data_IF_278220664917
#
_entry.id   IF_278220664917
#
_cell.length_a   1.000
_cell.length_b   1.000
_cell.length_c   1.000
_cell.angle_alpha   90.00
_cell.angle_beta   90.00
_cell.angle_gamma   90.00
#
_symmetry.space_group_name_H-M   'P 1'
#
loop_
_entity.id
_entity.type
_entity.pdbx_description
1 polymer ?
#
# COMPACT_ATOMS: atom_id res chain seq x y z
N UNK A 1 -63.70 0.40 43.58
CA UNK A 1 -62.81 1.92 43.00
C UNK A 1 -61.49 0.96 42.64
N UNK A 2 -61.34 1.02 41.50
CA UNK A 2 -60.20 0.17 41.09
C UNK A 2 -59.40 0.96 40.12
N UNK A 3 -58.52 1.49 40.83
CA UNK A 3 -57.67 2.89 39.99
C UNK A 3 -56.40 2.09 39.15
N UNK A 4 -56.17 1.82 38.00
CA UNK A 4 -54.84 1.56 37.05
C UNK A 4 -54.18 2.62 36.51
N UNK A 5 -53.44 2.55 37.27
CA UNK A 5 -52.20 3.32 37.36
C UNK A 5 -51.32 3.04 35.67
N UNK A 6 -51.91 3.66 34.25
CA UNK A 6 -50.82 3.59 33.83
C UNK A 6 -49.94 3.99 33.83
N UNK A 7 -48.40 2.97 34.07
CA UNK A 7 -47.10 3.55 34.18
C UNK A 7 -46.79 3.53 32.54
N UNK A 8 -46.50 4.63 31.97
CA UNK A 8 -46.08 4.46 30.32
C UNK A 8 -44.53 4.74 30.73
N UNK A 9 -43.67 3.53 30.37
CA UNK A 9 -42.55 3.61 30.08
C UNK A 9 -41.98 4.24 28.78
N UNK A 10 -41.65 5.44 28.88
CA UNK A 10 -40.86 6.39 28.03
C UNK A 10 -39.51 5.52 28.14
N UNK A 11 -39.69 4.58 26.38
CA UNK A 11 -37.92 3.60 25.82
C UNK A 11 -37.37 5.21 25.14
N UNK A 12 -36.14 5.42 25.64
CA UNK A 12 -35.69 6.43 24.86
C UNK A 12 -35.07 5.82 23.35
N UNK A 13 -35.32 6.11 22.44
CA UNK A 13 -34.65 5.64 21.40
C UNK A 13 -33.57 6.18 21.11
N UNK A 14 -32.25 5.59 21.32
CA UNK A 14 -31.20 5.44 21.48
C UNK A 14 -30.55 5.67 19.47
N UNK A 15 -30.93 7.07 18.75
CA UNK A 15 -30.77 6.68 17.27
C UNK A 15 -29.02 6.36 17.77
N UNK A 16 -28.23 5.42 17.64
CA UNK A 16 -26.81 5.37 17.66
C UNK A 16 -26.64 5.93 16.03
N UNK A 17 -26.11 6.51 15.91
CA UNK A 17 -25.49 7.56 14.50
C UNK A 17 -23.89 6.45 14.76
N UNK A 18 -24.35 5.70 13.67
CA UNK A 18 -23.19 4.93 13.03
C UNK A 18 -21.96 5.83 11.89
N UNK A 19 -21.26 6.64 12.79
CA UNK A 19 -20.22 7.11 12.27
C UNK A 19 -18.96 5.87 11.30
N UNK A 20 -19.18 5.73 9.88
CA UNK A 20 -18.83 4.85 9.26
C UNK A 20 -16.98 5.10 9.40
N UNK A 21 -16.50 4.53 10.42
CA UNK A 21 -15.11 5.00 10.39
C UNK A 21 -14.11 4.63 9.13
N UNK A 22 -13.64 5.14 8.70
CA UNK A 22 -12.65 4.56 7.56
C UNK A 22 -11.74 3.47 8.15
N UNK A 23 -11.31 2.23 7.91
CA UNK A 23 -10.54 1.77 8.13
C UNK A 23 -9.48 0.39 6.83
N UNK A 24 -8.42 0.59 7.24
CA UNK A 24 -7.69 0.16 6.74
C UNK A 24 -6.75 -1.47 7.09
N UNK A 25 -6.48 -2.54 6.43
CA UNK A 25 -5.17 -3.55 7.02
C UNK A 25 -4.49 -3.47 5.73
N UNK A 26 -3.38 -3.46 6.23
CA UNK A 26 -2.04 -4.07 5.39
C UNK A 26 -1.59 -5.10 5.71
N UNK A 27 -1.46 -6.33 5.02
CA UNK A 27 -0.86 -7.19 5.64
C UNK A 27 0.37 -7.49 4.91
N UNK A 28 1.35 -7.69 5.08
CA UNK A 28 2.53 -8.93 5.02
C UNK A 28 2.75 -9.95 4.43
N UNK A 29 3.29 -10.93 3.61
CA UNK A 29 3.64 -11.76 3.76
C UNK A 29 5.23 -12.36 2.58
N UNK A 30 6.11 -12.76 4.11
CA UNK A 30 7.44 -12.75 3.54
C UNK A 30 7.82 -14.28 3.33
N UNK A 31 7.51 -15.00 1.47
CA UNK A 31 8.52 -15.68 1.21
C UNK A 31 9.42 -16.03 0.83
N UNK A 32 10.20 -15.28 0.72
CA UNK A 32 12.21 -15.12 0.45
C UNK A 32 12.20 -16.07 1.60
N UNK A 33 11.73 -15.96 3.21
CA UNK A 33 12.47 -16.70 4.04
C UNK A 33 13.60 -15.86 4.53
N UNK A 34 14.29 -15.14 4.50
CA UNK A 34 14.88 -13.86 4.55
C UNK A 34 14.72 -12.04 4.31
N UNK A 35 15.05 -11.30 4.94
CA UNK A 35 14.77 -9.87 4.94
C UNK A 35 13.45 -9.70 6.20
N UNK A 36 13.24 -8.18 6.08
CA UNK A 36 11.90 -7.90 7.25
C UNK A 36 11.01 -7.16 5.98
N UNK A 37 9.73 -7.01 5.85
CA UNK A 37 8.85 -6.40 5.42
C UNK A 37 9.39 -4.94 6.26
N UNK A 38 9.01 -3.71 5.52
CA UNK A 38 9.67 -2.72 5.75
C UNK A 38 7.81 -1.56 5.20
N UNK A 39 7.02 -0.86 6.52
CA UNK A 39 6.07 -0.06 5.95
C UNK A 39 6.45 1.42 6.78
N UNK A 40 6.25 2.06 5.79
CA UNK A 40 6.73 3.90 5.44
C UNK A 40 5.99 4.73 5.85
N UNK A 41 5.45 4.93 6.68
CA UNK A 41 4.70 6.48 6.69
C UNK A 41 5.40 7.33 7.08
N UNK A 42 4.86 8.72 6.62
CA UNK A 42 5.68 10.22 7.26
C UNK A 42 7.07 10.02 7.63
N UNK A 43 7.75 9.11 6.39
CA UNK A 43 9.41 9.46 6.87
C UNK A 43 9.78 8.12 8.08
N UNK A 44 8.89 7.43 8.76
CA UNK A 44 8.84 6.74 9.56
C UNK A 44 8.95 5.41 9.81
N UNK A 45 9.83 3.65 9.88
CA UNK A 45 9.44 2.76 9.89
C UNK A 45 7.48 2.19 10.90
N UNK A 46 6.82 2.03 10.66
CA UNK A 46 5.45 2.06 11.07
C UNK A 46 4.74 0.41 11.18
N UNK A 47 5.75 -0.87 10.75
CA UNK A 47 5.80 -2.07 10.83
C UNK A 47 5.96 -2.40 12.18
N UNK A 48 5.04 -3.03 12.85
CA UNK A 48 5.29 -3.85 13.80
C UNK A 48 4.42 -5.08 13.80
N UNK A 49 5.22 -5.92 12.69
CA UNK A 49 4.90 -7.61 12.49
C UNK A 49 4.38 -7.32 11.40
N UNK A 50 3.87 -8.42 11.07
CA UNK A 50 2.90 -8.88 9.56
C UNK A 50 1.97 -8.13 9.34
N UNK A 51 1.36 -7.04 9.82
CA UNK A 51 -0.09 -6.48 9.80
C UNK A 51 -0.09 -5.17 10.37
N UNK A 52 -0.85 -3.88 9.71
CA UNK A 52 -0.79 -2.69 9.97
C UNK A 52 -2.16 -2.28 9.83
N UNK A 53 -2.79 -1.73 10.96
CA UNK A 53 -4.28 -1.08 10.33
C UNK A 53 -4.10 0.63 11.06
N UNK A 54 -4.45 0.89 9.84
CA UNK A 54 -4.97 2.52 9.88
C UNK A 54 -6.59 2.50 9.97
N UNK A 55 -6.75 3.90 10.96
CA UNK A 55 -8.05 4.46 11.67
C UNK A 55 -8.55 5.27 10.52
N UNK A 56 -8.19 5.56 9.15
CA UNK A 56 -8.59 6.39 8.61
C UNK A 56 -7.67 6.36 7.10
N UNK A 57 -7.63 7.53 6.39
CA UNK A 57 -6.92 7.22 4.70
C UNK A 57 -5.87 7.00 5.48
N UNK A 58 -4.85 6.15 4.28
CA UNK A 58 -3.10 5.90 4.69
C UNK A 58 -3.01 5.94 3.02
N UNK A 59 -1.17 6.88 3.13
CA UNK A 59 -0.53 6.98 2.01
C UNK A 59 0.77 6.90 2.44
N UNK A 60 1.52 5.87 1.87
CA UNK A 60 2.69 5.55 2.34
C UNK A 60 3.83 4.24 1.23
N UNK A 61 4.96 3.84 1.64
CA UNK A 61 5.59 2.93 1.11
C UNK A 61 5.52 2.00 1.63
N UNK A 62 6.11 0.61 1.00
CA UNK A 62 6.65 -0.47 1.10
C UNK A 62 7.71 -1.43 0.54
N UNK A 63 8.54 -1.75 1.21
CA UNK A 63 9.55 -2.83 0.48
C UNK A 63 10.32 -4.36 1.24
N UNK A 64 10.73 -4.55 0.92
CA UNK A 64 11.60 -5.75 2.01
C UNK A 64 12.65 -4.77 1.74
N UNK A 65 13.40 -5.49 3.46
CA UNK A 65 14.60 -5.03 3.86
C UNK A 65 15.30 -6.13 3.65
N UNK A 66 16.44 -6.10 2.76
CA UNK A 66 17.25 -7.10 2.47
C UNK A 66 18.86 -7.06 3.15
N UNK A 67 18.61 -5.56 4.12
CA UNK A 67 20.01 -4.96 4.19
C UNK A 67 20.92 -3.83 3.62
N UNK A 68 20.22 -3.95 2.36
CA UNK A 68 21.13 -2.83 0.43
C UNK A 68 19.74 -1.78 0.95
N UNK A 69 18.76 -1.98 1.19
CA UNK A 69 17.79 -0.72 0.81
C UNK A 69 17.20 0.05 1.54
N UNK A 70 17.86 1.53 1.37
CA UNK A 70 17.60 2.81 2.12
C UNK A 70 16.25 2.85 3.02
N UNK A 71 16.10 4.10 4.12
CA UNK A 71 15.40 4.32 4.67
C UNK A 71 13.61 4.76 3.91
N UNK A 72 14.10 4.92 2.40
CA UNK A 72 13.09 5.18 1.77
C UNK A 72 12.32 4.17 0.26
N UNK A 73 13.19 3.07 0.64
CA UNK A 73 13.36 2.15 -0.14
C UNK A 73 13.80 1.94 -1.48
N UNK A 74 15.06 3.07 -1.27
CA UNK A 74 16.34 2.92 -2.53
C UNK A 74 17.00 1.92 -2.35
N UNK A 75 17.46 1.38 -3.82
CA UNK A 75 17.87 0.22 -4.41
C UNK A 75 17.07 -0.72 -4.23
N UNK A 76 16.02 -0.72 -3.64
CA UNK A 76 14.77 -2.01 -3.59
C UNK A 76 13.41 -1.81 -4.37
N UNK A 77 13.00 -3.45 -4.58
CA UNK A 77 11.54 -2.41 -5.03
C UNK A 77 10.54 -2.04 -4.34
N UNK A 78 9.83 -0.76 -4.74
CA UNK A 78 9.45 -0.28 -3.93
C UNK A 78 7.57 -0.15 -4.10
N UNK A 79 7.07 -0.83 -3.30
CA UNK A 79 5.17 -0.17 -3.46
C UNK A 79 5.15 0.89 -3.01
N UNK A 80 4.33 1.71 -3.55
CA UNK A 80 3.61 2.66 -3.11
C UNK A 80 2.07 2.79 -3.07
N UNK A 81 1.59 3.00 -1.73
CA UNK A 81 -0.06 3.09 -1.87
C UNK A 81 -0.34 4.56 -1.32
N UNK A 82 -2.12 5.00 -1.98
CA UNK A 82 -3.21 5.30 -0.80
C UNK A 82 -4.28 4.32 -0.55
N UNK A 83 -4.28 4.56 0.44
CA UNK A 83 -5.49 3.65 0.95
C UNK A 83 -6.68 4.78 1.25
N UNK A 84 -7.95 4.73 0.46
CA UNK A 84 -8.80 6.03 0.91
C UNK A 84 -10.22 5.52 0.40
N UNK A 85 -11.38 5.92 1.28
CA UNK A 85 -12.65 5.40 0.76
C UNK A 85 -12.85 6.63 -0.29
N UNK A 86 -13.32 6.08 -1.52
CA UNK A 86 -14.13 7.09 -2.82
C UNK A 86 -14.46 7.88 -2.22
N UNK A 87 -14.84 9.04 -2.33
CA UNK A 87 -15.42 10.05 -2.27
C UNK A 87 -15.96 10.98 -3.50
N UNK A 88 -15.65 10.33 -4.88
CA UNK A 88 -15.30 10.47 -6.43
C UNK A 88 -15.22 9.26 -7.00
N UNK A 89 -15.85 9.25 -8.32
CA UNK A 89 -15.28 8.19 -9.39
C UNK A 89 -13.83 8.70 -9.52
N UNK A 90 -12.81 7.41 -9.56
CA UNK A 90 -11.48 7.54 -9.84
C UNK A 90 -10.78 8.28 -8.75
N UNK A 91 -11.70 8.52 -6.93
CA UNK A 91 -10.94 8.85 -6.31
C UNK A 91 -10.26 7.84 -4.80
N UNK A 92 -10.63 6.47 -5.02
CA UNK A 92 -10.79 5.61 -4.18
C UNK A 92 -9.05 5.49 -4.00
N UNK A 93 -8.64 4.26 -3.01
CA UNK A 93 -7.40 3.71 -2.83
C UNK A 93 -6.88 3.05 -4.78
N UNK A 94 -5.59 3.81 -4.15
CA UNK A 94 -4.55 3.35 -5.42
C UNK A 94 -3.06 2.69 -5.08
N UNK A 95 -2.86 2.05 -5.56
CA UNK A 95 -1.16 0.92 -5.32
C UNK A 95 -0.59 1.05 -6.73
N UNK A 96 0.62 0.73 -6.44
CA UNK A 96 1.73 0.78 -8.07
C UNK A 96 3.36 0.00 -6.87
N UNK A 97 3.62 -0.37 -8.35
CA UNK A 97 5.48 -0.67 -7.68
C UNK A 97 5.88 0.29 -8.54
N UNK A 98 7.35 0.74 -7.90
CA UNK A 98 8.16 1.64 -8.79
C UNK A 98 9.79 1.59 -8.86
N UNK A 99 10.28 1.19 -10.06
CA UNK A 99 11.50 1.37 -10.20
C UNK A 99 12.27 2.11 -10.92
N UNK A 100 11.82 3.39 -10.60
CA UNK A 100 11.90 4.47 -10.61
C UNK A 100 13.15 4.73 -9.84
N UNK A 101 14.47 4.74 -10.58
CA UNK A 101 15.88 5.46 -9.85
C UNK A 101 15.62 6.94 -8.62
N UNK A 102 15.86 6.34 -7.47
CA UNK A 102 17.14 5.33 -7.14
C UNK A 102 16.35 3.90 -6.91
N UNK A 103 15.01 3.86 -6.61
CA UNK A 103 14.23 2.44 -6.78
C UNK A 103 14.83 1.05 -7.39
N UNK A 104 15.10 0.18 -7.16
CA UNK A 104 15.32 -1.07 -8.28
C UNK A 104 15.07 -2.39 -7.57
N UNK A 105 15.16 -2.77 -9.07
CA UNK A 105 14.55 -4.52 -8.19
C UNK A 105 15.32 -5.39 -7.47
N UNK A 106 15.12 -5.79 -6.43
CA UNK A 106 16.39 -6.27 -5.55
C UNK A 106 15.21 -8.02 -5.07
N UNK A 107 14.03 -7.89 -4.69
CA UNK A 107 13.16 -8.85 -4.65
C UNK A 107 11.93 -9.23 -5.20
N UNK A 108 11.61 -10.35 -5.74
CA UNK A 108 10.00 -10.21 -6.21
C UNK A 108 9.10 -9.80 -5.14
N UNK A 109 8.06 -8.71 -5.70
CA UNK A 109 7.33 -7.94 -4.78
C UNK A 109 5.99 -8.03 -5.57
N UNK A 110 4.85 -8.18 -4.86
CA UNK A 110 3.60 -7.80 -5.31
C UNK A 110 2.56 -7.64 -4.48
N UNK A 111 1.36 -7.50 -5.09
CA UNK A 111 0.17 -6.87 -4.14
C UNK A 111 -0.86 -6.97 -4.60
N UNK A 112 -2.38 -7.03 -3.67
CA UNK A 112 -3.30 -7.43 -4.40
C UNK A 112 -4.30 -7.26 -2.98
N UNK A 113 -5.43 -6.26 -3.71
CA UNK A 113 -6.53 -5.75 -2.50
C UNK A 113 -7.26 -6.72 -2.16
N UNK A 114 -7.68 -6.82 -0.51
CA UNK A 114 -8.91 -7.51 -0.42
C UNK A 114 -9.85 -7.31 0.57
N UNK A 115 -11.10 -7.41 0.81
CA UNK A 115 -12.28 -7.12 1.00
C UNK A 115 -12.98 -6.04 0.63
N UNK A 116 -12.66 -5.84 -0.82
CA UNK A 116 -12.45 -4.71 -2.09
C UNK A 116 -11.76 -5.01 -2.72
N UNK A 117 -12.32 -4.99 -4.15
CA UNK A 117 -11.61 -5.11 -5.07
C UNK A 117 -11.09 -7.03 -5.19
N UNK A 118 -11.19 -7.92 -4.65
CA UNK A 118 -10.18 -8.80 -4.40
C UNK A 118 -9.52 -9.41 -5.19
N UNK A 119 -8.05 -9.35 -5.56
CA UNK A 119 -7.26 -10.00 -6.32
C UNK A 119 -6.52 -8.74 -7.20
N UNK A 120 -7.28 -7.87 -7.34
CA UNK A 120 -6.43 -6.98 -8.10
C UNK A 120 -5.52 -6.60 -7.60
N UNK A 121 -4.69 -6.57 -8.41
CA UNK A 121 -3.39 -6.09 -8.20
C UNK A 121 -1.92 -6.32 -9.01
N UNK A 122 -1.04 -6.49 -8.96
CA UNK A 122 0.28 -6.42 -9.72
C UNK A 122 1.62 -7.25 -8.93
N UNK A 123 2.17 -7.67 -10.01
CA UNK A 123 3.18 -8.29 -9.19
C UNK A 123 4.46 -7.97 -10.28
N UNK A 124 5.81 -7.71 -9.70
CA UNK A 124 7.04 -7.81 -10.62
C UNK A 124 7.86 -8.62 -9.71
N UNK A 125 7.93 -10.24 -10.91
CA UNK A 125 8.46 -10.75 -10.42
C UNK A 125 9.69 -11.15 -11.12
N UNK A 126 10.86 -9.99 -11.73
CA UNK A 126 12.22 -10.15 -12.40
C UNK A 126 12.52 -8.16 -12.11
N UNK A 127 13.27 -8.30 -12.70
CA UNK A 127 14.08 -6.64 -12.54
C UNK A 127 13.51 -6.25 -13.93
N UNK A 128 12.77 -6.39 -14.63
CA UNK A 128 11.77 -6.15 -15.91
C UNK A 128 10.79 -5.54 -15.99
N UNK A 129 9.73 -5.63 -14.84
CA UNK A 129 8.54 -5.98 -14.20
C UNK A 129 7.72 -4.95 -15.31
N UNK A 130 7.67 -6.06 -16.89
CA UNK A 130 7.24 -5.92 -17.37
C UNK A 130 5.58 -5.47 -17.58
N UNK A 131 4.93 -4.36 -17.93
CA UNK A 131 3.69 -3.65 -17.57
C UNK A 131 3.45 -3.72 -16.36
N UNK A 132 3.84 -4.16 -15.70
CA UNK A 132 3.68 -3.97 -13.54
C UNK A 132 4.32 -3.37 -12.56
N UNK A 133 5.38 -2.15 -13.48
CA UNK A 133 6.17 -1.21 -12.52
C UNK A 133 6.07 -0.10 -13.28
N UNK A 134 6.61 0.60 -12.69
CA UNK A 134 6.93 2.77 -13.03
C UNK A 134 8.06 2.35 -13.20
N UNK A 135 8.72 2.72 -14.35
CA UNK A 135 9.80 2.86 -14.87
C UNK A 135 10.48 4.44 -15.27
N UNK A 136 9.59 5.57 -15.36
CA UNK A 136 9.53 6.73 -15.43
C UNK A 136 8.18 7.35 -14.85
N UNK A 137 7.84 8.56 -14.48
CA UNK A 137 6.69 9.30 -13.81
C UNK A 137 5.43 9.26 -14.69
N UNK A 138 5.51 8.52 -15.75
CA UNK A 138 4.04 8.58 -16.35
C UNK A 138 3.69 7.62 -17.16
N UNK A 139 4.51 6.01 -16.44
CA UNK A 139 3.63 4.84 -16.32
C UNK A 139 2.34 4.79 -15.73
N UNK A 140 1.31 5.41 -15.78
CA UNK A 140 0.27 5.26 -15.52
C UNK A 140 -0.80 4.18 -15.60
N UNK A 141 -0.18 3.48 -16.34
CA UNK A 141 -1.31 2.35 -16.73
C UNK A 141 -0.56 1.04 -15.72
N UNK A 142 -0.07 1.34 -14.86
CA UNK A 142 0.71 0.00 -14.14
C UNK A 142 -0.51 0.30 -12.59
N UNK A 143 -0.76 1.48 -12.33
CA UNK A 143 -1.40 1.60 -10.99
C UNK A 143 -2.49 1.07 -10.89
N UNK A 144 -2.67 0.10 -9.98
CA UNK A 144 -3.89 -0.29 -9.99
C UNK A 144 -5.02 0.63 -9.13
N UNK A 145 -6.05 0.74 -9.35
CA UNK A 145 -6.86 1.43 -8.01
C UNK A 145 -8.11 0.26 -8.15
N UNK A 146 -8.47 0.53 -6.76
CA UNK A 146 -9.92 -0.18 -6.15
C UNK A 146 -10.70 1.47 -5.56
N UNK A 147 -11.85 1.07 -6.00
CA UNK A 147 -12.96 2.30 -5.76
C UNK A 147 -14.25 1.66 -4.84
N UNK A 148 -13.60 0.80 -3.88
CA UNK A 148 -14.43 0.14 -2.76
C UNK A 148 -14.01 0.39 -1.88
N UNK A 149 -15.03 1.04 -0.60
CA UNK A 149 -14.57 1.61 1.10
C UNK A 149 -14.05 0.44 1.62
N UNK A 150 -13.27 1.12 2.44
CA UNK A 150 -12.63 -0.16 3.36
C UNK A 150 -11.36 -1.09 2.98
N UNK A 151 -11.00 -0.96 1.84
CA UNK A 151 -10.25 -1.70 1.53
C UNK A 151 -9.47 -2.55 1.68
N UNK A 152 -8.30 -3.65 1.90
CA UNK A 152 -7.54 -3.87 2.72
C UNK A 152 -6.50 -4.11 1.32
N UNK A 153 -5.08 -4.10 2.02
CA UNK A 153 -4.06 -4.18 0.86
C UNK A 153 -3.61 -5.32 1.74
N UNK A 154 -2.66 -6.69 0.78
CA UNK A 154 -1.81 -7.87 1.04
C UNK A 154 -0.92 -7.32 0.15
N UNK A 155 0.66 -7.35 0.38
CA UNK A 155 1.71 -7.36 -0.05
C UNK A 155 2.75 -8.67 0.32
N UNK A 156 3.09 -8.94 -0.89
CA UNK A 156 3.94 -10.82 -1.02
C UNK A 156 4.96 -10.24 -1.21
N UNK A 157 5.94 -11.05 -0.77
CA UNK A 157 7.42 -10.84 -1.19
C UNK A 157 8.11 -12.16 -1.52
N UNK A 158 8.55 -12.53 -2.71
CA UNK A 158 8.84 -13.87 -3.39
C UNK A 158 7.60 -14.51 -3.33
N UNK A 159 6.20 -13.64 -3.78
CA UNK A 159 5.38 -14.76 -3.96
C UNK A 159 4.45 -13.93 -4.71
N UNK A 160 3.14 -14.34 -5.15
CA UNK A 160 1.75 -13.77 -5.70
C UNK A 160 0.58 -13.38 -4.64
N UNK A 161 0.74 -12.62 -4.56
CA UNK A 161 -0.61 -11.77 -3.73
C UNK A 161 -1.68 -11.85 -3.79
N UNK A 162 -1.95 -11.73 -5.49
CA UNK A 162 -3.42 -12.23 -5.74
C UNK A 162 -3.83 -13.50 -5.50
N UNK A 163 -2.97 -14.89 -5.45
CA UNK A 163 -3.35 -16.29 -5.37
C UNK A 163 -3.38 -16.23 -3.34
N UNK A 164 -3.04 -15.23 -2.64
CA UNK A 164 -2.75 -15.43 -1.17
C UNK A 164 -4.02 -14.68 -0.62
N UNK A 165 -5.04 -14.25 -1.53
CA UNK A 165 -6.03 -13.13 -1.39
C UNK A 165 -6.91 -14.71 -1.12
N UNK A 166 -7.80 -14.84 -0.02
CA UNK A 166 -9.30 -15.74 -0.18
C UNK A 166 -10.37 -15.12 -1.06
N UNK A 167 -10.82 -16.14 -2.17
CA UNK A 167 -11.18 -15.48 -2.81
C UNK A 167 -12.56 -15.46 -2.30
N UNK A 168 -13.48 -14.33 -1.60
CA UNK A 168 -14.78 -14.12 -1.02
C UNK A 168 -15.71 -14.23 -2.10
N UNK A 169 -15.60 -15.81 -2.81
CA UNK A 169 -16.97 -16.57 -3.71
C UNK A 169 -16.77 -16.97 -4.64
N UNK A 170 -15.87 -17.31 -4.86
CA UNK A 170 -15.80 -18.90 -5.78
C UNK A 170 -15.43 -19.83 -5.54
N UNK A 171 -16.60 -20.84 -4.26
CA UNK A 171 -16.52 -22.07 -4.69
C UNK A 171 -16.92 -22.15 -5.91
N UNK A 172 -16.31 -22.47 -7.24
CA UNK A 172 -16.42 -23.13 -8.19
C UNK A 172 -16.05 -24.40 -7.48
N UNK A 173 -17.51 -25.39 -6.80
CA UNK A 173 -16.93 -26.55 -7.12
C UNK A 173 -16.73 -26.98 -8.38
N UNK A 174 -15.61 -27.60 -8.08
CA UNK A 174 -14.92 -28.52 -9.18
C UNK A 174 -15.88 -30.32 -9.04
N UNK A 175 -16.74 -30.04 -9.71
CA UNK A 175 -17.84 -31.70 -10.22
C UNK A 175 -16.58 -32.16 -10.78
N UNK A 176 -15.34 -33.00 -10.09
CA UNK A 176 -15.29 -33.73 -10.32
C UNK A 176 -15.78 -34.55 -11.07
N UNK A 177 -15.80 -34.72 -12.58
CA UNK A 177 -15.91 -36.21 -12.75
C UNK A 177 -15.06 -37.43 -12.59
N UNK A 178 -15.31 -38.20 -12.17
CA UNK A 178 -13.80 -38.56 -11.68
C UNK A 178 -13.26 -39.45 -12.67
N UNK A 179 -11.64 -39.24 -12.59
CA UNK A 179 -11.41 -40.30 -13.51
C UNK A 179 -10.90 -41.75 -12.88
N UNK A 180 -11.64 -42.82 -14.16
CA UNK A 180 -11.79 -44.32 -13.91
C UNK A 180 -10.25 -44.53 -13.46
N UNK A 181 -9.82 -45.77 -12.48
CA UNK A 181 -8.58 -46.16 -12.07
C UNK A 181 -8.63 -47.39 -13.27
N UNK A 182 -7.74 -47.43 -13.31
CA UNK A 182 -6.85 -48.54 -14.26
C UNK A 182 -5.28 -48.72 -13.69
N UNK A 183 -6.03 -49.99 -13.03
CA UNK A 183 -4.87 -50.62 -12.19
C UNK A 183 -3.75 -50.89 -12.78
N UNK A 184 -2.45 -51.00 -12.55
CA UNK A 184 -0.77 -51.58 -13.30
C UNK A 184 -0.23 -51.94 -11.87
N UNK A 185 -0.12 -53.17 -11.49
CA UNK A 185 1.34 -53.79 -10.77
C UNK A 185 2.39 -53.02 -10.30
N UNK A 186 2.67 -53.08 -9.35
CA UNK A 186 4.30 -52.82 -9.12
C UNK A 186 4.63 -53.90 -8.81
N UNK A 187 5.90 -54.88 -9.91
CA UNK A 187 6.80 -56.07 -9.76
C UNK A 187 8.04 -55.32 -8.96
N UNK A 188 8.42 -55.90 -7.72
CA UNK A 188 8.97 -56.33 -6.99
C UNK A 188 10.88 -56.64 -7.00
N UNK A 189 11.57 -55.47 -7.07
CA UNK A 189 13.06 -56.09 -6.84
C UNK A 189 13.68 -55.42 -5.65
N UNK A 190 13.80 -56.18 -5.16
CA UNK A 190 14.75 -55.84 -4.00
C UNK A 190 16.13 -55.42 -3.98
N UNK A 191 16.70 -55.17 -2.89
CA UNK A 191 17.98 -54.49 -2.52
C UNK A 191 19.54 -54.84 -3.04
N UNK A 192 20.69 -54.34 -3.26
CA UNK A 192 21.81 -54.47 -2.88
C UNK A 192 23.13 -53.60 -2.31
N UNK A 193 23.59 -54.16 -1.10
CA UNK A 193 23.93 -53.74 0.32
C UNK A 193 25.58 -53.77 -0.29
N UNK A 194 26.19 -52.61 0.60
CA UNK A 194 27.61 -52.52 1.30
C UNK A 194 29.10 -51.90 0.51
N UNK A 195 29.18 -51.00 0.71
CA UNK A 195 30.89 -51.05 1.35
C UNK A 195 30.96 -49.49 1.57
N UNK A 196 31.24 -49.07 2.85
CA UNK A 196 32.80 -49.02 3.73
C UNK A 196 33.87 -48.30 3.17
N UNK A 197 34.32 -46.99 3.64
CA UNK A 197 35.59 -46.43 4.11
C UNK A 197 35.33 -45.48 4.51
N UNK A 198 35.77 -45.54 5.96
CA UNK A 198 36.05 -44.11 6.78
C UNK A 198 38.01 -44.32 6.55
N UNK A 199 38.28 -43.12 6.72
CA UNK A 199 38.40 -42.15 7.56
C UNK A 199 40.08 -41.05 6.86
N UNK A 200 39.72 -40.12 6.75
CA UNK A 200 40.90 -39.18 6.51
C UNK A 200 40.95 -37.81 7.24
N UNK A 201 41.16 -37.61 8.45
CA UNK A 201 41.95 -36.75 9.33
C UNK A 201 42.82 -35.69 8.45
N UNK A 202 42.43 -34.44 8.51
CA UNK A 202 43.87 -33.65 8.05
C UNK A 202 43.71 -32.57 9.22
N UNK A 203 44.88 -32.35 10.25
CA UNK A 203 45.11 -31.23 11.45
C UNK A 203 45.33 -30.21 10.39
N UNK A 204 44.93 -28.64 10.36
CA UNK A 204 45.44 -27.66 10.04
C UNK A 204 45.37 -26.52 11.21
N UNK A 205 47.02 -26.75 11.48
CA UNK A 205 47.42 -26.15 12.81
C UNK A 205 47.68 -24.29 12.11
N UNK A 206 47.49 -23.13 13.39
CA UNK A 206 48.35 -22.33 12.88
C UNK A 206 47.18 -20.89 12.02
N UNK A 207 47.78 -19.74 12.76
CA UNK A 207 48.14 -18.95 13.99
C UNK A 207 47.44 -17.87 14.53
N UNK A 208 47.81 -17.79 15.86
CA UNK A 208 47.42 -15.97 16.43
C UNK A 208 48.07 -14.92 15.37
N UNK A 209 47.24 -13.77 15.30
CA UNK A 209 47.51 -12.68 14.52
C UNK A 209 46.93 -11.81 15.76
N UNK A 210 47.54 -11.32 17.17
CA UNK A 210 47.58 -10.18 17.30
C UNK A 210 47.89 -8.90 16.87
N UNK A 211 47.08 -8.10 15.60
CA UNK A 211 47.55 -6.97 15.59
C UNK A 211 46.96 -5.58 16.42
N UNK A 212 47.30 -4.79 17.26
CA UNK A 212 47.08 -3.62 17.51
C UNK A 212 48.05 -2.44 17.06
N UNK A 213 48.08 -1.80 16.97
CA UNK A 213 46.85 -0.60 16.24
C UNK A 213 47.43 0.49 15.12
N UNK A 214 47.21 1.69 14.59
CA UNK A 214 47.21 2.89 15.14
C UNK A 214 46.54 3.76 15.61
N UNK A 215 46.14 4.91 15.99
CA UNK A 215 45.14 5.64 16.40
C UNK A 215 45.85 6.82 15.87
N UNK A 216 44.97 7.41 14.54
CA UNK A 216 44.97 8.31 13.50
C UNK A 216 44.25 8.91 13.27
N UNK A 217 43.36 10.08 12.21
CA UNK A 217 43.12 11.54 12.87
C UNK A 217 41.62 12.26 12.67
N UNK A 218 41.62 13.03 13.37
CA UNK A 218 40.20 13.40 13.32
C UNK A 218 40.18 13.90 12.12
N UNK A 219 38.75 14.08 11.66
CA UNK A 219 38.51 14.76 10.34
C UNK A 219 38.08 16.39 10.78
N UNK A 220 38.55 17.49 10.13
CA UNK A 220 38.35 18.76 10.22
C UNK A 220 36.90 19.06 9.70
N UNK A 221 36.15 20.23 10.86
CA UNK A 221 34.61 20.53 10.30
C UNK A 221 35.22 20.64 9.21
N UNK A 222 34.07 20.56 7.87
CA UNK A 222 33.77 21.50 6.62
C UNK A 222 32.89 23.04 7.12
N UNK A 223 33.04 24.10 6.83
CA UNK A 223 32.97 25.62 7.15
C UNK A 223 31.20 25.51 6.72
N UNK A 224 30.39 26.62 7.52
CA UNK A 224 29.27 27.14 7.49
C UNK A 224 29.39 27.48 5.74
N UNK A 225 28.00 27.68 5.27
CA UNK A 225 27.85 28.48 3.74
C UNK A 225 27.23 29.89 4.34
N UNK A 226 27.97 30.93 4.25
CA UNK A 226 27.41 32.35 4.17
C UNK A 226 25.78 32.54 3.38
N UNK A 227 24.94 32.95 4.27
CA UNK A 227 23.57 33.69 4.03
C UNK A 227 24.13 34.27 2.98
N UNK A 228 23.46 34.09 1.92
CA UNK A 228 23.15 35.24 0.90
C UNK A 228 21.85 35.92 0.90
N UNK A 229 21.56 37.02 1.14
CA UNK A 229 20.37 37.74 1.04
C UNK A 229 19.74 37.39 -0.39
N UNK A 230 18.49 37.74 -0.68
CA UNK A 230 17.44 37.57 -1.41
C UNK A 230 17.27 39.12 -2.58
N UNK A 231 17.63 38.79 -3.94
CA UNK A 231 17.64 40.22 -4.69
C UNK A 231 15.92 39.97 -4.84
N UNK A 232 15.60 41.30 -4.91
CA UNK A 232 14.57 42.00 -5.00
C UNK A 232 13.64 41.79 -6.28
N UNK A 233 12.46 42.32 -5.87
CA UNK A 233 11.16 42.64 -7.07
C UNK A 233 11.95 42.96 -8.03
N UNK A 234 11.11 42.03 -9.19
CA UNK A 234 10.96 42.77 -10.53
C UNK A 234 9.44 42.31 -11.24
N UNK A 235 8.88 43.41 -11.41
CA UNK A 235 7.30 43.11 -12.02
C UNK A 235 6.54 42.81 -13.29
N UNK A 236 5.61 42.34 -13.38
CA UNK A 236 4.64 42.02 -14.30
C UNK A 236 4.94 42.60 -15.60
N UNK A 237 4.53 41.77 -17.02
CA UNK A 237 3.98 42.14 -17.39
C UNK A 237 2.19 41.25 -18.12
N UNK A 238 1.84 42.10 -17.49
CA UNK A 238 0.11 42.09 -18.27
C UNK A 238 0.15 41.55 -19.96
N UNK A 239 -0.16 40.21 -20.35
CA UNK A 239 -0.93 40.02 -21.70
C UNK A 239 -2.04 39.05 -21.54
N UNK A 240 -3.16 40.21 -22.17
CA UNK A 240 -4.36 39.03 -21.70
C UNK A 240 -4.36 38.00 -22.97
N UNK A 241 -4.96 36.82 -22.51
CA UNK A 241 -6.04 36.26 -23.59
C UNK A 241 -6.99 35.64 -23.11
N UNK A 242 -8.09 36.22 -23.57
CA UNK A 242 -9.69 35.88 -23.83
C UNK A 242 -9.75 34.50 -24.15
N UNK A 243 -9.97 33.50 -22.77
CA UNK A 243 -10.61 32.11 -23.43
C UNK A 243 -12.15 32.57 -23.62
N UNK A 244 -12.33 32.66 -25.23
CA UNK A 244 -13.78 32.32 -25.42
C UNK A 244 -14.39 31.56 -25.29
N UNK A 245 -15.23 31.05 -23.97
CA UNK A 245 -16.28 29.70 -24.12
C UNK A 245 -16.89 29.72 -25.20
N UNK A 246 -16.72 28.56 -25.91
CA UNK A 246 -17.61 28.36 -27.02
C UNK A 246 -18.63 27.62 -26.94
N UNK A 247 -19.88 28.86 -26.56
CA UNK A 247 -21.30 28.31 -26.58
C UNK A 247 -21.89 27.21 -28.08
N UNK A 248 -22.12 26.09 -27.85
CA UNK A 248 -22.77 25.31 -28.78
C UNK A 248 -24.16 25.21 -28.49
N UNK A 249 -24.93 25.61 -28.79
CA UNK A 249 -26.54 26.02 -28.77
C UNK A 249 -27.05 24.32 -29.49
N UNK A 250 -28.06 23.87 -28.45
CA UNK A 250 -29.43 23.13 -29.01
C UNK A 250 -29.51 22.01 -30.15
N UNK A 251 -30.10 20.92 -28.93
CA UNK A 251 -31.46 20.11 -29.68
C UNK A 251 -31.89 19.66 -28.60
N UNK A 252 -33.53 20.46 -28.01
CA UNK A 252 -34.61 19.21 -28.15
C UNK A 252 -34.75 18.69 -27.22
N UNK A 253 -35.18 19.32 -25.57
CA UNK A 253 -37.03 19.01 -25.72
C UNK A 253 -37.93 17.82 -25.84
N UNK A 254 -37.84 17.82 -24.35
CA UNK A 254 -39.18 17.07 -23.50
C UNK A 254 -39.05 17.52 -22.12
N UNK A 255 -39.64 18.77 -22.07
CA UNK A 255 -40.55 18.64 -20.96
C UNK A 255 -41.15 17.55 -20.15
N UNK A 256 -40.80 17.89 -18.84
CA UNK A 256 -41.61 17.90 -17.31
C UNK A 256 -40.78 17.95 -16.52
N UNK A 257 -41.96 19.63 -15.73
CA UNK A 257 -42.01 20.11 -14.63
C UNK A 257 -43.26 19.43 -13.88
N UNK A 258 -42.99 19.59 -12.83
CA UNK A 258 -43.14 20.46 -11.66
C UNK A 258 -42.31 19.27 -10.17
N UNK A 259 -41.87 19.92 -9.17
CA UNK A 259 -42.25 20.74 -7.87
C UNK A 259 -40.99 20.50 -6.97
N UNK A 260 -41.20 21.70 -6.21
CA UNK A 260 -41.08 22.38 -4.83
C UNK A 260 -39.49 22.18 -4.62
N UNK A 261 -38.61 23.26 -3.88
CA UNK A 261 -39.31 24.14 -2.82
C UNK A 261 -37.71 24.69 -2.48
N UNK A 262 -37.85 26.03 -1.60
CA UNK A 262 -37.08 27.09 -1.81
C UNK A 262 -35.43 26.86 -1.20
N UNK A 263 -34.63 27.06 -1.67
CA UNK A 263 -33.24 27.80 -0.76
C UNK A 263 -32.81 28.24 0.44
N UNK A 264 -33.09 27.58 1.51
CA UNK A 264 -32.29 28.35 2.92
C UNK A 264 -30.88 28.92 3.00
N UNK A 265 -31.14 29.83 3.57
CA UNK A 265 -30.10 30.83 3.56
C UNK A 265 -28.96 30.12 4.40
N UNK A 266 -27.58 30.30 4.30
CA UNK A 266 -26.60 30.23 5.26
C UNK A 266 -25.74 31.12 5.84
N UNK A 267 -25.94 31.56 7.02
CA UNK A 267 -25.64 32.66 7.99
C UNK A 267 -23.97 32.44 8.06
N UNK A 268 -23.16 33.41 7.79
CA UNK A 268 -21.69 33.55 8.35
C UNK A 268 -21.68 33.37 9.40
N UNK A 269 -20.87 32.67 10.18
CA UNK A 269 -20.28 32.66 11.36
C UNK A 269 -18.94 32.93 11.09
N UNK A 270 -18.43 34.64 11.83
CA UNK A 270 -17.27 34.34 11.46
C UNK A 270 -16.63 34.35 13.05
N UNK A 271 -15.93 32.92 13.33
CA UNK A 271 -15.33 33.18 14.79
C UNK A 271 -13.64 34.14 14.59
N UNK A 272 -13.75 34.69 15.71
CA UNK A 272 -12.46 35.08 16.36
C UNK A 272 -11.37 34.52 16.18
N UNK A 273 -10.27 35.16 15.61
CA UNK A 273 -8.76 35.14 16.17
C UNK A 273 -8.19 35.75 17.80
N UNK A 274 -7.01 35.24 18.29
CA UNK A 274 -6.51 35.71 19.19
C UNK A 274 -6.52 35.75 20.26
N UNK A 275 -5.59 35.36 21.31
CA UNK A 275 -5.54 35.79 22.68
C UNK A 275 -4.61 34.76 23.36
N UNK A 276 -3.42 34.61 23.03
CA UNK A 276 -2.91 34.22 24.57
C UNK A 276 -1.23 34.73 24.33
N UNK A 277 -0.61 35.04 25.41
CA UNK A 277 0.83 36.12 25.77
C UNK A 277 0.31 35.83 27.55
N UNK A 278 1.72 35.26 27.76
CA UNK A 278 2.32 35.47 29.01
C UNK A 278 2.34 34.20 30.08
#
# INVERSE_FOLDING_TARGET
MLSFVLVTFAVPLFTAIRANAESHVIKFVNQCGYGSPALMFDGNNILTGDEYTSSGSFSGIAYLQTGECNTNGENCTLLETTLINPTCAGCGSSTDISLIPPHAYNVETSFAYYNGCDGAGQTCSNSTCAGSAFFVYNDNVVQVECQSENVNLLVAFCGEASQLVPSSGSSSASTGAGPTPSASSPSSSAPATLSSAAPQTSLGTSASGSISPPATAAPSAPASPTALAPPATSASPTSGKQCRARSSSTSSLQKRLPTALPARAHRRHRRSAAGFSH
#
